data_IF_537797812361
#
_entry.id   IF_537797812361
#
_cell.length_a   1.000
_cell.length_b   1.000
_cell.length_c   1.000
_cell.angle_alpha   90.00
_cell.angle_beta   90.00
_cell.angle_gamma   90.00
#
_symmetry.space_group_name_H-M   'P 1'
#
loop_
_entity.id
_entity.type
_entity.pdbx_description
1 polymer ?
#
# COMPACT_ATOMS: atom_id res chain seq x y z
N UNK A 1 28.19 17.93 -14.29
CA UNK A 1 26.60 17.73 -13.57
C UNK A 1 25.99 17.46 -13.98
N UNK A 2 24.88 16.43 -13.44
CA UNK A 2 23.86 15.84 -14.37
C UNK A 2 23.28 16.60 -15.21
N UNK A 3 22.89 17.64 -15.41
CA UNK A 3 22.26 18.57 -15.99
C UNK A 3 23.47 18.96 -17.24
N UNK A 4 24.89 18.51 -17.31
CA UNK A 4 25.89 18.79 -18.06
C UNK A 4 25.75 17.44 -19.13
N UNK A 5 24.78 16.83 -18.79
CA UNK A 5 25.48 15.00 -19.58
C UNK A 5 24.50 15.94 -21.04
N UNK A 6 24.58 14.60 -21.84
CA UNK A 6 23.90 15.28 -23.99
C UNK A 6 22.33 14.76 -23.48
N UNK A 7 21.60 15.45 -23.98
CA UNK A 7 19.75 15.32 -23.61
C UNK A 7 19.29 14.12 -24.08
N UNK A 8 20.23 12.93 -24.55
CA UNK A 8 19.83 11.80 -24.85
C UNK A 8 19.68 10.96 -23.95
N UNK A 9 21.20 11.14 -22.92
CA UNK A 9 21.11 10.61 -21.62
C UNK A 9 20.79 10.87 -20.29
N UNK A 10 20.37 12.56 -20.15
CA UNK A 10 19.66 12.75 -19.42
C UNK A 10 18.05 11.97 -19.59
N UNK A 11 17.55 12.17 -20.56
CA UNK A 11 16.50 11.91 -20.80
C UNK A 11 15.76 10.18 -20.16
N UNK A 12 17.09 9.11 -20.24
CA UNK A 12 17.62 8.13 -19.87
C UNK A 12 17.46 7.89 -18.29
N UNK A 13 17.77 8.92 -17.97
CA UNK A 13 18.20 9.05 -16.18
C UNK A 13 16.53 9.36 -15.75
N UNK A 14 16.32 10.39 -16.70
CA UNK A 14 15.28 11.07 -15.96
C UNK A 14 13.74 9.44 -15.97
N UNK A 15 13.58 8.73 -17.37
CA UNK A 15 12.93 7.71 -17.31
C UNK A 15 13.10 6.85 -16.18
N UNK A 16 14.24 6.54 -15.57
CA UNK A 16 14.68 5.89 -14.57
C UNK A 16 14.03 6.27 -13.13
N UNK A 17 14.02 7.24 -12.80
CA UNK A 17 13.63 8.58 -11.91
C UNK A 17 12.01 8.51 -11.47
N UNK A 18 11.68 8.33 -12.90
CA UNK A 18 9.95 8.56 -13.46
C UNK A 18 9.55 7.16 -12.77
N UNK A 19 10.10 5.82 -13.08
CA UNK A 19 9.63 4.82 -13.00
C UNK A 19 10.14 4.28 -11.37
N UNK A 20 11.36 4.95 -10.58
CA UNK A 20 11.15 4.76 -9.00
C UNK A 20 9.85 5.51 -8.69
N UNK A 21 9.39 6.67 -9.29
CA UNK A 21 8.25 6.85 -9.05
C UNK A 21 7.17 6.35 -9.22
N UNK A 22 7.03 5.20 -10.22
CA UNK A 22 5.66 5.08 -10.74
C UNK A 22 5.32 3.91 -10.12
N UNK A 23 3.86 3.89 -10.17
CA UNK A 23 3.11 2.38 -9.38
C UNK A 23 1.42 2.82 -8.92
N UNK A 24 1.02 1.77 -8.57
CA UNK A 24 0.02 2.28 -7.34
C UNK A 24 0.41 1.54 -5.85
N UNK A 25 0.14 2.85 -5.27
CA UNK A 25 -0.05 2.67 -3.92
C UNK A 25 -0.63 1.76 -3.19
N UNK A 26 0.27 1.22 -2.18
CA UNK A 26 -0.23 -0.02 -1.46
C UNK A 26 0.11 -1.28 -2.34
N UNK A 27 1.09 -1.25 -3.28
CA UNK A 27 1.21 -1.97 -4.22
C UNK A 27 3.06 -2.30 -4.72
N UNK A 28 3.32 -1.42 -5.52
CA UNK A 28 4.34 -0.62 -6.31
C UNK A 28 5.24 0.20 -5.42
N UNK A 29 4.06 1.33 -4.78
CA UNK A 29 4.95 2.18 -3.54
C UNK A 29 4.06 2.01 -2.60
N UNK A 30 5.15 1.91 -1.26
CA UNK A 30 4.79 1.84 0.01
C UNK A 30 5.18 3.06 0.66
N UNK A 31 4.03 3.55 1.50
CA UNK A 31 4.66 4.56 2.69
C UNK A 31 5.33 3.48 3.82
N UNK A 32 6.38 4.13 4.06
CA UNK A 32 7.12 3.34 5.06
C UNK A 32 7.26 4.46 6.22
N UNK A 33 6.58 4.39 7.49
CA UNK A 33 6.88 5.15 8.39
C UNK A 33 8.16 4.70 9.19
N UNK A 34 9.45 6.26 9.71
CA UNK A 34 10.30 5.12 10.48
C UNK A 34 9.31 5.28 11.83
N UNK A 35 9.91 4.01 12.70
CA UNK A 35 9.79 3.53 14.14
C UNK A 35 10.51 4.50 14.77
N UNK A 36 10.12 5.05 16.03
CA UNK A 36 10.98 5.83 17.17
C UNK A 36 12.30 5.84 17.16
N UNK A 37 12.81 4.48 17.02
CA UNK A 37 14.00 4.24 17.16
C UNK A 37 14.85 4.40 15.98
N UNK A 38 14.73 4.78 14.88
CA UNK A 38 14.77 4.71 13.83
C UNK A 38 15.04 6.36 13.63
N UNK A 39 14.44 7.22 14.37
CA UNK A 39 14.68 8.79 14.30
C UNK A 39 15.07 8.87 15.58
N UNK A 40 15.84 8.35 16.89
CA UNK A 40 16.37 8.14 18.00
C UNK A 40 18.22 8.85 16.93
N UNK A 41 18.67 9.36 18.21
CA UNK A 41 20.13 9.85 18.04
C UNK A 41 21.04 8.36 17.21
N UNK A 42 21.99 8.21 16.29
CA UNK A 42 22.26 7.04 15.69
C UNK A 42 21.30 6.10 14.82
N UNK A 43 20.36 6.64 14.03
CA UNK A 43 19.12 5.30 13.77
C UNK A 43 19.49 6.14 12.72
N UNK A 44 19.30 5.00 11.79
CA UNK A 44 18.85 4.62 10.00
C UNK A 44 18.64 6.12 9.38
N UNK A 45 17.18 6.69 10.28
CA UNK A 45 16.71 8.15 9.37
C UNK A 45 17.46 9.76 9.82
N UNK A 46 18.38 9.74 10.81
CA UNK A 46 19.03 10.83 11.23
C UNK A 46 20.42 10.47 10.05
N UNK A 47 20.56 9.29 9.74
CA UNK A 47 21.45 9.18 8.52
C UNK A 47 21.34 9.16 7.32
N UNK A 48 20.34 9.32 6.82
CA UNK A 48 19.52 9.70 5.42
C UNK A 48 19.03 11.19 5.56
N UNK A 49 18.91 11.48 6.73
CA UNK A 49 18.85 12.96 7.04
C UNK A 49 20.12 14.07 6.68
N UNK A 50 21.17 13.08 7.08
CA UNK A 50 22.43 13.93 6.96
C UNK A 50 23.15 13.50 5.80
N UNK A 51 22.74 12.57 5.28
CA UNK A 51 23.05 12.36 3.75
C UNK A 51 22.41 13.64 2.76
N UNK A 52 21.11 13.60 2.88
CA UNK A 52 20.87 14.39 2.19
C UNK A 52 21.03 15.75 2.76
N UNK A 53 21.12 16.67 3.51
CA UNK A 53 21.61 17.85 3.91
C UNK A 53 22.87 17.90 3.68
N UNK A 54 24.10 16.91 3.81
CA UNK A 54 25.51 16.89 2.72
C UNK A 54 25.44 17.20 1.27
N UNK A 55 23.59 17.38 0.30
CA UNK A 55 23.79 17.69 -0.92
C UNK A 55 24.18 16.60 -1.59
N UNK A 56 24.82 15.20 -1.10
CA UNK A 56 25.72 14.58 -1.76
C UNK A 56 27.11 15.06 -1.84
N UNK A 57 27.74 15.67 -0.96
CA UNK A 57 28.76 16.64 -1.33
C UNK A 57 29.66 15.89 -0.26
N UNK A 58 29.65 14.77 0.40
CA UNK A 58 30.35 14.73 1.63
C UNK A 58 30.31 12.86 1.02
N UNK A 59 31.68 12.90 0.39
CA UNK A 59 32.22 11.30 -0.10
C UNK A 59 32.39 10.32 0.69
N UNK A 60 32.56 10.93 2.50
CA UNK A 60 32.71 9.61 3.11
C UNK A 60 31.34 8.64 4.03
N UNK A 61 29.99 10.21 4.33
CA UNK A 61 28.69 9.83 4.12
C UNK A 61 27.72 9.13 3.04
N UNK A 62 28.66 9.13 1.01
CA UNK A 62 28.24 8.74 0.15
C UNK A 62 28.78 6.82 0.05
N UNK A 63 30.38 7.07 0.08
CA UNK A 63 30.81 5.58 0.80
C UNK A 63 30.12 4.80 1.80
N UNK A 64 29.51 5.02 2.94
CA UNK A 64 28.71 4.65 3.93
C UNK A 64 27.53 4.07 3.48
N UNK A 65 26.96 4.88 2.51
CA UNK A 65 25.62 5.30 1.75
C UNK A 65 25.55 3.46 0.66
N UNK A 66 26.52 3.40 0.33
CA UNK A 66 26.66 2.54 -0.86
C UNK A 66 26.93 1.33 -0.37
N UNK A 67 28.09 1.20 0.74
CA UNK A 67 28.25 0.44 1.33
C UNK A 67 27.10 -0.65 2.60
N UNK A 68 26.25 0.03 3.08
CA UNK A 68 25.27 -0.04 3.72
C UNK A 68 24.54 -1.03 2.54
N UNK A 69 23.62 -0.24 1.07
CA UNK A 69 23.02 -1.19 0.35
C UNK A 69 24.22 -2.48 -0.49
N UNK A 70 24.87 -2.27 -0.77
CA UNK A 70 25.46 -3.60 -0.96
C UNK A 70 25.76 -4.37 0.34
N UNK A 71 25.96 -4.38 1.83
CA UNK A 71 26.15 -5.07 2.32
C UNK A 71 24.44 -5.80 2.50
N UNK A 72 23.30 -4.87 2.37
CA UNK A 72 22.03 -5.19 2.83
C UNK A 72 20.92 -5.71 1.69
N UNK A 73 21.09 -5.00 0.47
CA UNK A 73 20.61 -5.66 -0.63
C UNK A 73 21.40 -6.74 -1.29
N UNK A 74 20.37 -7.92 -1.27
CA UNK A 74 20.75 -9.29 -1.76
C UNK A 74 20.21 -9.23 -3.00
N UNK A 75 20.62 -9.11 -3.81
CA UNK A 75 20.76 -8.98 -6.05
C UNK A 75 21.73 -10.38 -6.31
N UNK A 76 21.40 -11.19 -6.86
CA UNK A 76 22.48 -12.21 -7.26
C UNK A 76 23.00 -11.79 -8.06
N UNK A 77 22.50 -11.13 -9.33
CA UNK A 77 23.14 -10.49 -10.58
C UNK A 77 23.89 -9.05 -10.35
N UNK A 78 24.43 -8.57 -11.22
CA UNK A 78 25.02 -7.29 -11.13
C UNK A 78 23.76 -5.90 -11.29
N UNK A 79 24.37 -5.07 -9.95
CA UNK A 79 22.79 -4.10 -10.33
C UNK A 79 23.98 -2.07 -10.40
N UNK A 80 23.24 -1.60 -10.22
CA UNK A 80 23.28 0.08 -10.70
C UNK A 80 22.89 0.63 -9.49
N UNK A 81 23.55 1.16 -8.90
CA UNK A 81 23.08 2.46 -7.77
C UNK A 81 22.92 4.03 -7.97
N UNK A 82 21.58 4.27 -8.24
CA UNK A 82 21.95 5.98 -8.55
C UNK A 82 21.16 6.32 -7.81
N UNK A 83 21.78 7.39 -6.97
CA UNK A 83 21.39 8.37 -5.96
C UNK A 83 21.45 9.72 -6.44
N UNK A 84 20.49 10.80 -6.35
CA UNK A 84 20.31 11.86 -6.91
C UNK A 84 19.59 12.58 -5.63
N UNK A 85 20.30 13.63 -5.46
CA UNK A 85 19.69 14.98 -4.26
C UNK A 85 19.28 15.77 -5.06
N UNK A 86 17.68 16.42 -5.10
CA UNK A 86 16.98 17.50 -5.32
C UNK A 86 16.25 18.31 -4.97
N UNK A 87 16.55 19.54 -5.22
CA UNK A 87 15.89 20.78 -4.77
C UNK A 87 14.35 21.34 -5.10
N UNK A 88 13.11 20.92 -5.19
CA UNK A 88 12.30 20.79 -6.09
C UNK A 88 11.05 22.44 -4.99
N UNK A 89 11.08 23.05 -6.25
CA UNK A 89 10.28 24.42 -5.81
C UNK A 89 8.43 23.90 -5.67
N UNK A 90 7.95 24.20 -4.51
CA UNK A 90 6.44 23.83 -4.93
C UNK A 90 5.95 24.85 -5.21
N UNK A 91 5.00 24.35 -6.04
CA UNK A 91 4.22 25.79 -6.53
C UNK A 91 3.26 25.92 -5.89
N UNK A 92 2.82 27.27 -5.84
CA UNK A 92 1.87 27.93 -4.48
C UNK A 92 0.47 27.10 -5.15
N UNK A 93 -0.89 27.36 -4.71
CA UNK A 93 -1.91 27.01 -5.01
C UNK A 93 -2.76 27.91 -4.28
N UNK A 94 -3.90 28.65 -5.52
CA UNK A 94 -4.72 29.84 -4.90
C UNK A 94 -5.71 28.57 -4.39
N UNK A 95 -6.92 29.70 -3.63
CA UNK A 95 -8.02 28.94 -3.11
C UNK A 95 -9.08 28.62 -4.34
N UNK A 96 -9.25 28.61 -5.40
CA UNK A 96 -9.68 28.01 -6.69
C UNK A 96 -8.79 26.83 -7.05
N UNK A 97 -7.73 26.48 -6.48
CA UNK A 97 -7.07 25.16 -6.76
C UNK A 97 -6.01 25.40 -8.09
N UNK A 98 -5.89 26.86 -8.25
CA UNK A 98 -4.97 26.75 -9.54
C UNK A 98 -3.49 26.91 -9.13
N UNK A 99 -3.25 26.70 -9.77
CA UNK A 99 -1.22 26.38 -9.28
C UNK A 99 -0.45 27.92 -10.26
N UNK A 100 -0.26 28.70 -9.09
CA UNK A 100 0.75 29.67 -9.28
C UNK A 100 2.04 29.26 -8.94
N UNK A 101 2.85 29.38 -10.60
CA UNK A 101 3.95 28.95 -10.74
C UNK A 101 4.75 29.84 -10.45
N UNK A 102 4.28 31.06 -9.59
CA UNK A 102 5.13 32.68 -9.65
C UNK A 102 5.47 32.42 -7.88
N UNK A 103 4.30 32.01 -7.11
CA UNK A 103 4.40 31.82 -5.91
C UNK A 103 4.87 30.39 -5.07
N UNK A 104 6.23 30.77 -4.87
CA UNK A 104 6.61 29.38 -4.15
C UNK A 104 6.29 29.38 -2.36
N UNK A 105 5.74 28.26 -1.71
CA UNK A 105 5.72 28.50 -0.11
C UNK A 105 6.92 27.66 0.34
N UNK A 106 7.44 26.68 -0.22
CA UNK A 106 8.40 25.24 0.34
C UNK A 106 9.39 24.89 -0.61
N UNK A 107 10.25 24.93 -0.49
CA UNK A 107 11.48 23.99 -1.35
C UNK A 107 11.65 22.69 -0.61
N UNK A 108 11.15 21.88 -1.21
CA UNK A 108 11.18 19.81 -0.74
C UNK A 108 12.44 19.81 -1.26
N UNK A 109 13.44 19.61 -0.55
CA UNK A 109 15.02 18.88 -0.51
C UNK A 109 14.60 17.28 -0.49
N UNK A 110 15.00 16.14 -1.36
CA UNK A 110 14.87 15.35 -1.16
C UNK A 110 16.33 14.50 -1.98
N UNK A 111 16.32 12.95 -1.42
CA UNK A 111 17.03 11.76 -2.07
C UNK A 111 15.93 11.01 -2.74
N UNK A 112 16.78 10.60 -4.01
CA UNK A 112 15.74 9.28 -5.00
C UNK A 112 16.91 8.63 -5.18
N UNK A 113 16.41 7.06 -4.67
CA UNK A 113 17.56 6.19 -5.08
C UNK A 113 17.21 5.19 -5.76
N UNK A 114 17.14 4.82 -7.04
CA UNK A 114 16.97 3.79 -8.14
C UNK A 114 18.05 2.78 -8.10
N UNK A 115 17.69 1.33 -7.77
CA UNK A 115 18.34 0.16 -8.23
C UNK A 115 17.69 -0.50 -9.22
N UNK A 116 19.04 -0.49 -10.05
CA UNK A 116 18.66 -0.89 -11.78
C UNK A 116 19.71 -2.38 -12.25
N UNK A 117 19.24 -3.51 -12.47
CA UNK A 117 19.95 -4.68 -12.22
C UNK A 117 20.38 -4.43 -14.08
N UNK A 118 21.95 -5.01 -13.90
CA UNK A 118 22.84 -4.59 -15.33
C UNK A 118 23.14 -6.11 -15.77
N UNK A 119 22.70 -6.22 -16.92
CA UNK A 119 22.91 -7.51 -17.49
C UNK A 119 23.54 -7.52 -18.67
N UNK A 120 24.34 -8.10 -19.45
CA UNK A 120 24.82 -8.44 -20.46
C UNK A 120 23.79 -8.63 -21.60
N UNK A 121 24.03 -7.90 -22.70
CA UNK A 121 23.41 -7.77 -23.86
C UNK A 121 22.78 -8.93 -24.33
N UNK A 122 22.02 -9.11 -24.83
CA UNK A 122 21.35 -10.54 -25.66
C UNK A 122 22.97 -10.92 -26.81
N UNK A 123 23.50 -12.24 -26.87
CA UNK A 123 24.19 -12.85 -27.58
C UNK A 123 23.53 -12.91 -29.15
N UNK A 124 24.36 -12.33 -30.23
CA UNK A 124 24.09 -12.42 -31.85
C UNK A 124 25.43 -11.89 -32.65
N UNK A 125 24.62 -12.04 -33.47
CA UNK A 125 25.28 -11.45 -34.89
C UNK A 125 25.10 -10.14 -35.19
N UNK A 126 26.15 -9.35 -35.64
CA UNK A 126 25.77 -7.54 -36.18
C UNK A 126 26.71 -8.04 -37.10
N UNK A 127 25.96 -6.92 -38.16
CA UNK A 127 26.77 -6.45 -39.40
C UNK A 127 27.60 -5.36 -38.69
N UNK A 128 28.96 -5.30 -39.06
CA UNK A 128 30.09 -4.66 -38.66
C UNK A 128 30.13 -3.54 -40.28
N UNK A 129 30.04 -2.57 -40.19
CA UNK A 129 29.58 -1.18 -41.46
C UNK A 129 31.29 -1.46 -41.73
N UNK A 130 32.49 -1.47 -41.00
CA UNK A 130 33.41 -0.95 -40.64
C UNK A 130 34.53 -2.22 -42.33
N UNK A 131 33.69 -3.21 -41.67
CA UNK A 131 34.46 -4.77 -42.07
C UNK A 131 33.75 -5.27 -43.03
N UNK A 132 32.31 -4.84 -43.37
CA UNK A 132 31.45 -5.33 -43.86
C UNK A 132 31.07 -6.56 -43.65
N UNK A 133 31.18 -7.05 -42.96
CA UNK A 133 31.01 -8.95 -42.46
C UNK A 133 30.29 -8.77 -41.24
N UNK A 134 29.29 -10.05 -41.33
CA UNK A 134 28.66 -10.33 -39.76
C UNK A 134 29.34 -10.87 -39.25
N UNK A 135 29.76 -10.52 -38.20
CA UNK A 135 30.41 -11.11 -37.06
C UNK A 135 29.73 -10.99 -35.73
N UNK A 136 30.66 -11.44 -34.33
CA UNK A 136 29.95 -12.08 -33.16
C UNK A 136 29.79 -10.66 -32.60
N UNK A 137 28.49 -10.67 -32.01
CA UNK A 137 28.15 -8.95 -31.25
C UNK A 137 29.16 -8.82 -30.13
N UNK A 138 30.09 -8.02 -29.71
CA UNK A 138 30.35 -7.65 -28.39
C UNK A 138 29.07 -7.63 -27.66
N UNK A 139 29.38 -7.94 -26.23
CA UNK A 139 28.37 -7.88 -25.51
C UNK A 139 28.48 -6.21 -23.70
N UNK A 140 27.92 -5.64 -24.57
CA UNK A 140 27.57 -4.62 -23.15
C UNK A 140 26.68 -4.99 -22.32
N UNK A 141 27.37 -4.65 -21.06
CA UNK A 141 26.42 -4.26 -19.69
C UNK A 141 25.42 -3.32 -19.97
N UNK A 142 24.19 -3.82 -19.85
CA UNK A 142 23.12 -2.55 -19.99
C UNK A 142 22.68 -2.66 -18.70
N UNK A 143 22.04 -1.15 -18.22
CA UNK A 143 21.68 -1.02 -17.06
C UNK A 143 19.72 -1.08 -17.84
N UNK A 144 19.25 -1.92 -17.19
CA UNK A 144 17.47 -1.84 -17.11
C UNK A 144 17.06 -1.27 -15.75
N UNK A 145 15.85 -0.99 -16.55
CA UNK A 145 15.06 -0.12 -15.50
C UNK A 145 14.66 -0.45 -13.83
N UNK A 146 14.79 0.30 -13.26
CA UNK A 146 14.55 -0.08 -11.63
C UNK A 146 13.59 -0.95 -11.16
N UNK A 147 14.43 -1.82 -10.08
CA UNK A 147 13.58 -3.00 -9.26
C UNK A 147 13.09 -2.37 -8.16
N UNK A 148 14.15 -1.67 -7.56
CA UNK A 148 13.61 -1.18 -6.20
C UNK A 148 14.28 0.09 -6.32
N UNK A 149 13.72 1.02 -4.94
CA UNK A 149 14.30 2.72 -5.00
C UNK A 149 13.57 2.63 -4.14
N UNK A 150 13.85 4.05 -3.66
CA UNK A 150 13.23 5.43 -2.06
C UNK A 150 13.10 6.53 -2.45
N UNK A 151 12.31 7.59 -2.64
CA UNK A 151 12.33 8.55 -2.10
C UNK A 151 12.28 9.15 -0.48
N UNK A 152 12.94 9.56 -0.14
CA UNK A 152 13.15 10.37 1.25
C UNK A 152 13.78 11.86 1.41
N UNK A 153 13.28 12.87 1.99
CA UNK A 153 11.72 12.76 2.96
C UNK A 153 10.43 12.10 2.13
N UNK A 154 9.67 11.35 2.44
CA UNK A 154 8.16 11.41 2.16
C UNK A 154 7.32 13.13 1.48
N UNK A 155 6.66 12.39 0.59
CA UNK A 155 5.72 14.13 0.09
C UNK A 155 4.30 14.04 0.72
N UNK A 156 3.97 14.26 1.68
CA UNK A 156 2.68 14.20 1.66
C UNK A 156 2.15 15.85 2.00
N UNK A 157 0.90 15.93 1.80
CA UNK A 157 0.44 17.49 1.78
C UNK A 157 1.07 18.47 0.78
N UNK A 158 2.02 18.53 -0.16
CA UNK A 158 2.60 19.26 -0.45
C UNK A 158 3.90 19.78 0.54
N UNK A 159 4.24 19.00 1.50
CA UNK A 159 5.37 19.21 2.37
C UNK A 159 6.11 18.25 2.48
N UNK A 160 7.52 18.48 2.86
CA UNK A 160 8.39 17.17 3.03
C UNK A 160 7.73 17.01 4.92
N UNK A 161 7.92 15.28 4.39
CA UNK A 161 7.52 14.85 5.77
C UNK A 161 8.64 13.65 5.82
N UNK A 162 9.50 13.88 7.17
CA UNK A 162 10.54 13.49 7.69
C UNK A 162 10.45 11.98 8.05
N UNK A 163 9.25 12.20 8.28
CA UNK A 163 8.81 10.65 9.41
C UNK A 163 8.84 9.64 8.74
N UNK A 164 8.57 9.84 7.38
CA UNK A 164 8.26 8.95 6.26
C UNK A 164 9.48 8.55 5.48
N UNK A 165 9.05 7.93 4.37
CA UNK A 165 9.60 7.76 2.94
C UNK A 165 8.49 6.67 1.90
N UNK A 166 8.58 6.97 0.52
CA UNK A 166 8.43 6.41 -0.77
C UNK A 166 8.87 4.85 -0.87
N UNK A 167 8.77 3.98 -0.58
CA UNK A 167 9.59 3.11 -0.74
C UNK A 167 9.14 2.19 -2.30
N UNK A 168 9.59 2.05 -3.00
CA UNK A 168 9.00 1.19 -4.74
C UNK A 168 9.96 0.17 -4.53
N UNK A 169 9.19 -0.96 -5.21
CA UNK A 169 9.36 -2.46 -5.80
C UNK A 169 8.82 -2.38 -6.85
N UNK A 170 8.93 -2.85 -7.87
CA UNK A 170 8.52 -3.25 -9.28
C UNK A 170 7.24 -4.55 -9.05
N UNK A 171 8.09 -5.67 -8.52
CA UNK A 171 7.11 -6.76 -8.20
C UNK A 171 7.03 -6.45 -6.38
N UNK A 172 5.42 -6.46 -6.39
CA UNK A 172 4.40 -6.27 -5.77
C UNK A 172 5.07 -7.30 -3.94
N UNK A 173 4.89 -8.39 -4.69
CA UNK A 173 5.66 -9.62 -3.76
C UNK A 173 6.63 -9.98 -3.65
N UNK A 174 8.33 -9.51 -4.14
CA UNK A 174 9.48 -9.45 -3.87
C UNK A 174 10.05 -7.69 -2.84
N UNK A 175 9.11 -7.68 -1.84
CA UNK A 175 9.51 -6.28 -0.72
C UNK A 175 10.78 -6.41 -0.36
N UNK A 176 11.38 -7.55 0.19
CA UNK A 176 12.35 -7.97 0.63
C UNK A 176 12.83 -6.90 1.66
N UNK A 177 12.15 -7.29 3.10
CA UNK A 177 11.76 -7.11 4.12
C UNK A 177 13.24 -6.86 5.17
N UNK A 178 13.81 -7.75 5.01
CA UNK A 178 15.46 -7.66 5.57
C UNK A 178 16.01 -6.50 4.96
N UNK A 179 16.00 -6.52 3.49
CA UNK A 179 16.79 -5.19 3.44
C UNK A 179 15.95 -3.84 3.60
N UNK A 180 14.54 -3.49 3.90
CA UNK A 180 13.98 -2.66 4.56
C UNK A 180 14.50 -2.33 5.48
N UNK A 181 14.15 -3.15 6.44
CA UNK A 181 14.80 -3.72 8.06
C UNK A 181 16.03 -2.84 8.62
N UNK A 182 16.66 -3.37 7.95
CA UNK A 182 18.22 -3.09 7.81
C UNK A 182 18.60 -2.02 7.36
N UNK A 183 18.00 -1.49 6.12
CA UNK A 183 19.22 -0.26 5.37
C UNK A 183 17.85 0.82 5.85
N UNK A 184 16.72 0.94 6.37
CA UNK A 184 16.26 1.89 6.89
C UNK A 184 15.57 1.75 8.39
N UNK A 185 15.73 0.75 9.22
CA UNK A 185 14.83 0.48 10.51
C UNK A 185 13.36 0.15 10.34
N UNK A 186 12.65 0.30 9.01
CA UNK A 186 11.56 0.22 8.98
C UNK A 186 10.88 -1.18 8.38
N UNK A 187 10.25 -1.83 9.36
CA UNK A 187 9.36 -2.97 9.09
C UNK A 187 8.16 -3.22 8.21
N UNK A 188 8.44 -4.55 7.47
CA UNK A 188 7.40 -4.34 5.93
C UNK A 188 5.86 -4.20 7.19
N UNK A 189 5.43 -2.69 6.32
CA UNK A 189 3.91 -2.41 6.39
C UNK A 189 3.21 -3.78 5.96
N UNK A 190 2.44 -4.38 6.58
CA UNK A 190 0.93 -5.08 6.00
C UNK A 190 0.57 -4.51 4.83
N UNK A 191 0.29 -5.28 3.63
CA UNK A 191 -0.18 -4.91 2.69
C UNK A 191 -1.79 -4.72 2.45
N UNK A 192 -2.15 -4.22 2.06
CA UNK A 192 -4.04 -3.99 1.96
C UNK A 192 -4.34 -5.51 1.89
N UNK A 193 -4.29 -6.59 1.36
CA UNK A 193 -4.77 -7.62 1.04
C UNK A 193 -4.33 -8.02 3.11
N UNK A 194 -3.16 -8.69 3.34
CA UNK A 194 -2.74 -8.79 4.58
C UNK A 194 -3.25 -8.25 5.61
N UNK A 195 -3.82 -6.56 5.58
CA UNK A 195 -4.50 -6.05 6.60
C UNK A 195 -5.89 -6.46 6.71
N UNK A 196 -6.53 -7.26 5.57
CA UNK A 196 -7.75 -7.29 5.61
C UNK A 196 -7.61 -8.58 5.63
N UNK A 197 -6.73 -9.59 5.35
CA UNK A 197 -6.57 -11.14 6.44
C UNK A 197 -6.67 -11.19 7.85
N UNK A 198 -5.75 -10.42 7.94
CA UNK A 198 -5.63 -9.51 9.77
C UNK A 198 -6.50 -9.47 10.46
N UNK A 199 -6.95 -8.78 9.75
CA UNK A 199 -8.47 -8.00 10.35
C UNK A 199 -9.69 -8.83 10.17
N UNK A 200 -9.43 -9.96 9.56
CA UNK A 200 -10.98 -11.14 9.19
C UNK A 200 -10.40 -11.75 10.88
N UNK A 201 -9.03 -12.34 10.53
CA UNK A 201 -8.84 -13.42 11.30
C UNK A 201 -8.87 -12.81 13.31
N UNK A 202 -8.75 -11.56 13.31
CA UNK A 202 -9.00 -10.76 14.27
C UNK A 202 -10.53 -10.96 14.90
N UNK A 203 -11.59 -10.61 14.10
CA UNK A 203 -12.71 -10.50 14.09
C UNK A 203 -12.86 -12.32 14.77
N UNK A 204 -12.12 -13.00 14.09
CA UNK A 204 -12.48 -14.93 14.11
C UNK A 204 -12.03 -15.11 15.29
N UNK A 205 -11.09 -14.88 15.87
CA UNK A 205 -10.47 -15.21 16.96
C UNK A 205 -10.94 -14.61 18.10
N UNK A 206 -11.07 -13.20 18.02
CA UNK A 206 -11.85 -12.42 19.16
C UNK A 206 -13.18 -13.22 19.26
N UNK A 207 -14.04 -13.16 18.30
CA UNK A 207 -15.13 -13.80 18.59
C UNK A 207 -15.83 -15.43 18.75
N UNK A 208 -14.61 -16.02 18.20
CA UNK A 208 -15.01 -17.63 18.61
C UNK A 208 -15.30 -18.13 17.37
N UNK A 209 -15.64 -19.41 17.62
CA UNK A 209 -16.74 -20.32 17.01
C UNK A 209 -18.11 -20.07 16.90
N UNK A 210 -18.40 -19.09 17.70
CA UNK A 210 -19.95 -18.74 18.54
C UNK A 210 -19.83 -17.43 17.65
N UNK A 211 -19.25 -17.12 16.60
CA UNK A 211 -19.42 -15.61 15.62
C UNK A 211 -20.80 -15.44 14.74
N UNK A 212 -21.76 -14.79 16.14
CA UNK A 212 -23.34 -14.23 15.07
C UNK A 212 -22.87 -13.44 14.11
N UNK A 213 -24.03 -14.05 12.84
CA UNK A 213 -24.36 -13.20 12.03
C UNK A 213 -24.15 -11.76 12.01
N UNK A 214 -24.83 -11.18 13.16
CA UNK A 214 -25.31 -9.54 13.43
C UNK A 214 -24.14 -9.00 14.35
N UNK A 215 -23.18 -9.78 14.87
CA UNK A 215 -21.84 -9.20 15.52
C UNK A 215 -21.24 -8.87 14.50
N UNK A 216 -20.69 -10.01 13.43
CA UNK A 216 -19.91 -9.44 12.45
C UNK A 216 -19.98 -8.38 11.41
N UNK A 217 -21.48 -8.17 11.17
CA UNK A 217 -22.18 -7.29 10.08
C UNK A 217 -21.89 -5.73 10.79
N UNK A 218 -22.32 -5.79 12.24
CA UNK A 218 -22.43 -4.11 13.00
C UNK A 218 -20.54 -4.17 13.26
N UNK A 219 -19.87 -4.92 13.18
CA UNK A 219 -18.00 -4.22 13.39
C UNK A 219 -17.95 -4.25 12.03
N UNK A 220 -18.60 -4.43 10.83
CA UNK A 220 -18.13 -4.21 9.49
C UNK A 220 -18.93 -2.30 9.11
N UNK A 221 -20.23 -2.61 9.68
CA UNK A 221 -20.66 -1.88 9.53
C UNK A 221 -20.23 -0.57 10.10
N UNK A 222 -19.83 -0.34 11.52
CA UNK A 222 -19.17 0.83 12.37
C UNK A 222 -18.07 1.08 11.70
N UNK A 223 -16.98 -0.09 11.18
CA UNK A 223 -15.80 0.39 9.92
C UNK A 223 -16.09 1.10 8.95
N UNK A 224 -17.28 1.21 8.32
CA UNK A 224 -17.55 1.54 6.78
C UNK A 224 -18.06 3.43 7.00
N UNK A 225 -18.59 2.95 9.03
CA UNK A 225 -19.30 4.64 9.06
C UNK A 225 -17.97 5.78 9.34
N UNK A 226 -17.03 5.03 10.28
CA UNK A 226 -15.58 5.20 10.22
C UNK A 226 -14.95 6.31 9.05
N UNK A 227 -15.14 5.33 8.07
CA UNK A 227 -14.23 5.52 6.72
C UNK A 227 -15.56 6.99 6.14
N UNK A 228 -16.54 6.55 5.95
CA UNK A 228 -17.67 7.68 5.51
C UNK A 228 -17.24 8.94 5.90
N UNK A 229 -16.94 8.98 7.51
CA UNK A 229 -16.94 10.41 8.39
C UNK A 229 -15.37 10.93 8.00
N UNK A 230 -14.37 10.01 7.62
CA UNK A 230 -13.30 10.69 7.42
C UNK A 230 -12.72 10.83 6.27
N UNK A 231 -13.78 10.28 5.42
CA UNK A 231 -13.57 10.57 3.85
C UNK A 231 -12.98 12.07 3.27
N UNK A 232 -13.41 12.72 3.94
CA UNK A 232 -13.17 14.48 3.47
C UNK A 232 -12.14 14.91 4.26
N UNK A 233 -11.26 14.20 5.02
CA UNK A 233 -9.78 14.48 5.76
C UNK A 233 -8.58 14.42 4.61
N UNK A 234 -7.47 15.10 4.45
CA UNK A 234 -6.70 14.78 4.06
C UNK A 234 -5.80 13.46 4.39
N UNK A 235 -5.97 13.39 5.35
CA UNK A 235 -5.23 12.00 6.28
C UNK A 235 -6.56 11.07 6.15
N UNK A 236 -5.29 10.01 6.07
CA UNK A 236 -6.49 8.52 5.81
C UNK A 236 -6.51 7.71 6.96
N UNK A 237 -7.41 7.68 7.60
CA UNK A 237 -7.90 7.19 8.79
C UNK A 237 -7.31 5.70 8.81
N UNK A 238 -6.52 5.73 9.81
CA UNK A 238 -5.17 5.04 10.52
C UNK A 238 -5.90 4.27 11.44
N UNK A 239 -6.27 2.68 12.11
CA UNK A 239 -6.86 2.56 13.16
C UNK A 239 -5.53 1.48 14.20
N UNK A 240 -5.36 2.57 15.02
CA UNK A 240 -4.48 1.81 16.37
C UNK A 240 -5.01 0.51 16.70
N UNK A 241 -4.19 -0.45 17.28
CA UNK A 241 -4.84 -1.31 18.25
C UNK A 241 -6.13 -1.14 19.68
N UNK A 242 -5.95 0.25 20.22
CA UNK A 242 -7.07 0.76 20.91
C UNK A 242 -8.07 1.26 20.10
N UNK A 243 -8.09 1.67 19.01
CA UNK A 243 -9.07 1.78 18.36
C UNK A 243 -9.79 0.87 17.42
N UNK A 244 -9.14 0.17 17.38
CA UNK A 244 -9.54 -1.40 16.65
C UNK A 244 -10.80 -1.76 18.03
N UNK A 245 -9.85 -1.99 19.11
CA UNK A 245 -10.80 -2.39 20.76
C UNK A 245 -11.84 -2.05 20.73
N UNK A 246 -12.14 -0.26 20.71
CA UNK A 246 -13.06 0.19 20.32
C UNK A 246 -13.96 -0.13 19.82
N UNK A 247 -13.72 -0.11 18.40
CA UNK A 247 -14.96 -0.45 17.34
C UNK A 247 -15.38 -1.47 17.93
N UNK A 248 -14.92 -3.16 18.23
CA UNK A 248 -15.28 -4.12 18.87
C UNK A 248 -16.56 -3.80 19.73
N UNK A 249 -16.04 -3.36 21.07
CA UNK A 249 -16.75 -2.70 22.00
C UNK A 249 -17.90 -1.71 21.73
N UNK A 250 -17.86 -0.60 20.40
CA UNK A 250 -19.36 0.42 19.73
C UNK A 250 -19.96 -1.33 18.95
N UNK A 251 -19.78 -1.90 18.79
CA UNK A 251 -20.49 -3.08 17.83
C UNK A 251 -20.51 -3.58 18.87
N UNK A 252 -20.88 -4.27 20.31
CA UNK A 252 -21.64 -4.98 21.12
C UNK A 252 -21.06 -6.39 21.51
N UNK A 253 -19.34 -6.75 21.17
CA UNK A 253 -18.73 -7.46 21.22
C UNK A 253 -19.13 -7.67 22.59
N UNK A 254 -19.04 -8.68 23.79
CA UNK A 254 -19.06 -8.97 25.10
C UNK A 254 -17.49 -9.17 25.62
N UNK A 255 -17.80 -8.32 26.48
CA UNK A 255 -16.43 -8.16 27.46
C UNK A 255 -15.58 -9.76 27.70
N UNK A 256 -16.74 -11.05 27.79
CA UNK A 256 -15.93 -12.29 28.04
C UNK A 256 -14.77 -12.34 26.46
N UNK A 257 -15.60 -12.15 25.44
CA UNK A 257 -14.74 -12.40 24.22
C UNK A 257 -13.51 -11.34 24.22
N UNK A 258 -13.55 -9.93 24.36
CA UNK A 258 -12.92 -9.17 24.52
C UNK A 258 -11.33 -9.47 25.34
N UNK A 259 -11.63 -10.14 26.33
CA UNK A 259 -10.79 -10.83 27.02
C UNK A 259 -9.30 -11.23 26.06
N UNK A 260 -9.75 -12.12 25.13
CA UNK A 260 -8.40 -12.35 24.33
C UNK A 260 -8.01 -11.54 22.97
N UNK A 261 -8.88 -10.54 23.16
CA UNK A 261 -8.62 -9.26 21.77
C UNK A 261 -7.11 -9.23 21.82
N UNK A 262 -6.23 -8.93 22.70
CA UNK A 262 -4.96 -7.93 22.61
C UNK A 262 -4.42 -9.41 22.80
N UNK A 263 -4.00 -10.42 22.38
CA UNK A 263 -3.55 -11.32 22.63
C UNK A 263 -3.72 -11.93 21.19
N UNK A 264 -5.37 -11.91 20.58
CA UNK A 264 -5.34 -12.11 18.92
C UNK A 264 -5.07 -11.01 17.95
N UNK A 265 -4.87 -9.73 18.50
CA UNK A 265 -4.50 -9.03 17.54
C UNK A 265 -2.95 -8.61 17.61
N UNK A 266 -1.99 -8.70 18.75
CA UNK A 266 -0.84 -9.06 18.19
C UNK A 266 -0.24 -10.22 17.00
N UNK A 267 -1.14 -11.28 17.32
CA UNK A 267 -1.22 -12.72 16.83
C UNK A 267 -1.29 -12.35 14.99
N UNK A 268 -2.49 -11.66 15.12
CA UNK A 268 -2.93 -11.17 13.59
C UNK A 268 -2.40 -10.25 12.57
N UNK A 269 -1.85 -9.26 13.57
CA UNK A 269 -1.24 -8.26 13.18
C UNK A 269 -0.47 -7.07 13.85
N UNK A 270 0.10 -7.75 14.50
CA UNK A 270 1.48 -7.79 15.47
C UNK A 270 1.30 -6.38 16.61
N UNK A 271 2.41 -6.26 17.47
CA UNK A 271 1.87 -5.46 19.02
C UNK A 271 1.61 -4.32 18.31
N UNK A 272 2.18 -3.53 18.22
CA UNK A 272 2.06 -2.26 17.50
C UNK A 272 1.63 -1.52 15.90
N UNK A 273 1.38 -3.19 15.42
CA UNK A 273 1.27 -2.64 14.05
C UNK A 273 -0.20 -2.09 13.78
N UNK A 274 -0.40 -0.98 13.21
CA UNK A 274 -1.75 -0.36 13.17
C UNK A 274 -2.52 -0.88 11.57
N UNK A 275 -3.26 -0.83 11.34
CA UNK A 275 -4.59 -1.41 10.43
C UNK A 275 -5.10 0.48 9.83
N UNK A 276 -4.81 0.15 8.10
CA UNK A 276 -5.35 1.62 7.28
C UNK A 276 -7.19 1.04 7.52
N UNK A 277 -7.47 2.21 7.87
CA UNK A 277 -9.44 1.62 7.43
C UNK A 277 -9.79 1.14 6.47
N UNK A 278 -9.41 1.88 5.12
CA UNK A 278 -9.87 1.74 3.92
C UNK A 278 -9.27 0.52 3.23
N UNK A 279 -8.31 -0.35 3.90
CA UNK A 279 -7.80 -1.87 3.41
C UNK A 279 -7.96 -2.48 3.94
N UNK A 280 -9.13 -2.66 5.40
CA UNK A 280 -9.58 -3.31 6.07
C UNK A 280 -11.22 -3.37 5.94
N UNK A 281 -11.84 -2.21 5.29
CA UNK A 281 -13.29 -1.69 5.18
C UNK A 281 -13.75 -3.05 4.00
N UNK A 282 -14.89 -3.54 4.17
CA UNK A 282 -15.25 -4.12 3.50
C UNK A 282 -16.06 -3.47 1.58
N UNK A 283 -14.63 -3.07 0.76
CA UNK A 283 -15.41 -2.20 0.15
C UNK A 283 -16.64 -1.79 -0.67
N UNK A 284 -16.67 -2.55 -2.21
CA UNK A 284 -17.90 -2.38 -2.98
C UNK A 284 -19.26 -3.17 -2.53
N UNK A 285 -19.25 -4.26 -2.26
CA UNK A 285 -19.65 -5.47 -1.71
C UNK A 285 -19.76 -5.96 -0.41
N UNK A 286 -20.69 -6.47 0.39
CA UNK A 286 -20.50 -7.14 1.12
C UNK A 286 -20.71 -8.72 1.16
N UNK A 287 -20.07 -9.54 1.29
CA UNK A 287 -20.53 -10.68 0.55
C UNK A 287 -20.60 -11.97 1.84
N UNK A 288 -21.83 -12.61 1.66
CA UNK A 288 -21.77 -13.74 2.87
C UNK A 288 -21.63 -15.12 1.75
N UNK A 289 -20.87 -16.26 2.23
CA UNK A 289 -20.46 -17.32 1.55
C UNK A 289 -21.18 -18.21 2.24
N UNK A 290 -21.71 -19.10 1.92
CA UNK A 290 -21.55 -21.09 2.40
C UNK A 290 -21.13 -21.86 1.26
N UNK A 291 -20.88 -22.66 1.25
CA UNK A 291 -20.69 -24.26 0.51
C UNK A 291 -20.74 -23.98 -0.98
N UNK A 292 -21.84 -23.85 -1.07
CA UNK A 292 -22.70 -23.98 -2.45
C UNK A 292 -23.19 -22.42 -2.97
N UNK A 293 -23.57 -21.45 -2.31
CA UNK A 293 -24.25 -20.15 -2.54
C UNK A 293 -23.14 -18.90 -1.95
N UNK A 294 -22.86 -17.57 -2.89
CA UNK A 294 -22.40 -16.96 -2.05
C UNK A 294 -23.39 -15.66 -2.82
N UNK A 295 -23.91 -14.89 -1.67
CA UNK A 295 -24.34 -13.18 -1.64
C UNK A 295 -23.90 -12.11 -1.73
N UNK A 296 -23.89 -11.26 -2.68
CA UNK A 296 -23.19 -10.27 -2.41
C UNK A 296 -24.53 -9.20 -2.51
N UNK A 297 -24.10 -8.15 -1.18
CA UNK A 297 -24.95 -7.10 -1.29
C UNK A 297 -24.54 -5.79 -1.30
N UNK A 298 -24.96 -4.65 -1.25
CA UNK A 298 -24.37 -3.32 -1.29
C UNK A 298 -24.11 -3.14 0.06
N UNK A 299 -22.75 -2.86 0.96
CA UNK A 299 -23.05 -2.37 2.05
C UNK A 299 -23.35 -1.42 2.61
N UNK A 300 -24.54 -0.68 2.02
CA UNK A 300 -25.20 0.29 2.69
C UNK A 300 -26.67 -0.10 3.07
N UNK A 301 -26.73 -1.32 2.55
CA UNK A 301 -28.15 -2.17 2.21
C UNK A 301 -27.53 -3.55 2.82
N UNK A 302 -26.86 -3.95 4.10
CA UNK A 302 -27.23 -5.08 4.83
C UNK A 302 -28.31 -5.02 5.58
N UNK A 303 -29.19 -4.10 6.00
CA UNK A 303 -30.32 -3.87 6.71
C UNK A 303 -31.33 -4.88 5.72
N UNK A 304 -31.18 -5.55 4.93
CA UNK A 304 -32.33 -6.27 3.90
C UNK A 304 -31.70 -7.99 4.29
N UNK A 305 -30.98 -8.14 4.83
CA UNK A 305 -30.64 -9.94 5.13
C UNK A 305 -31.13 -9.65 6.84
N UNK A 306 -31.69 -10.27 7.52
CA UNK A 306 -32.00 -11.46 9.08
C UNK A 306 -31.52 -12.38 8.78
N UNK A 307 -31.21 -12.88 10.16
CA UNK A 307 -31.03 -14.48 10.41
C UNK A 307 -32.56 -14.58 11.08
N UNK A 308 -33.15 -15.92 10.44
CA UNK A 308 -34.62 -16.21 11.28
C UNK A 308 -34.49 -17.30 11.13
N UNK A 309 -34.72 -18.65 12.38
CA UNK A 309 -35.13 -19.74 11.84
C UNK A 309 -36.48 -20.16 11.36
N UNK A 310 -36.76 -20.49 10.54
CA UNK A 310 -37.91 -21.04 9.84
C UNK A 310 -37.84 -22.78 9.27
N UNK A 311 -39.17 -23.26 10.35
CA UNK A 311 -39.37 -24.86 10.08
C UNK A 311 -37.95 -25.61 10.90
N UNK A 312 -37.28 -25.24 12.24
CA UNK A 312 -36.33 -25.13 12.45
C UNK A 312 -34.97 -25.49 12.41
N UNK A 313 -34.83 -24.51 10.87
CA UNK A 313 -33.96 -24.44 10.42
C UNK A 313 -33.32 -22.90 10.27
N UNK A 314 -31.75 -22.88 10.68
CA UNK A 314 -31.43 -21.53 10.57
C UNK A 314 -31.47 -20.75 8.97
N UNK A 315 -31.98 -19.31 9.02
CA UNK A 315 -31.88 -19.12 7.24
C UNK A 315 -31.83 -17.82 7.27
N UNK A 316 -30.70 -17.11 6.00
CA UNK A 316 -30.53 -15.73 5.56
C UNK A 316 -32.23 -15.25 4.94
N UNK A 317 -32.85 -14.55 5.51
CA UNK A 317 -33.87 -13.87 4.89
C UNK A 317 -33.69 -12.54 4.51
N UNK A 318 -33.85 -12.78 2.89
CA UNK A 318 -33.39 -11.81 2.13
C UNK A 318 -35.11 -10.66 1.75
N UNK A 319 -35.00 -9.42 2.39
CA UNK A 319 -36.18 -9.06 2.10
C UNK A 319 -36.25 -8.05 0.60
N UNK A 320 -37.49 -8.46 -0.11
CA UNK A 320 -37.17 -8.18 -1.57
C UNK A 320 -38.09 -7.27 -1.83
N UNK A 321 -37.76 -6.23 -2.60
CA UNK A 321 -38.58 -5.13 -3.32
C UNK A 321 -39.14 -5.71 -4.49
N UNK A 322 -40.18 -4.61 -5.33
CA UNK A 322 -40.54 -5.18 -6.44
C UNK A 322 -40.10 -5.42 -7.77
N UNK A 323 -38.64 -5.51 -7.91
CA UNK A 323 -37.97 -6.30 -9.09
C UNK A 323 -37.01 -6.85 -8.58
N UNK A 324 -37.03 -8.27 -9.00
CA UNK A 324 -36.32 -9.41 -9.07
C UNK A 324 -35.83 -9.75 -10.35
N UNK A 325 -34.43 -9.98 -10.39
CA UNK A 325 -34.54 -10.96 -11.56
C UNK A 325 -33.57 -12.37 -11.55
N UNK A 326 -34.16 -13.19 -12.88
CA UNK A 326 -33.70 -14.70 -12.14
C UNK A 326 -32.70 -15.09 -13.86
N UNK A 327 -31.49 -15.05 -13.88
CA UNK A 327 -30.68 -14.80 -15.37
C UNK A 327 -31.27 -13.79 -16.40
N UNK A 328 -31.26 -12.59 -15.77
CA UNK A 328 -31.94 -11.45 -16.71
C UNK A 328 -33.86 -11.25 -16.74
N UNK A 329 -34.16 -12.18 -16.09
CA UNK A 329 -35.40 -12.24 -16.21
C UNK A 329 -36.74 -11.33 -15.06
N UNK A 330 -37.04 -10.70 -15.28
CA UNK A 330 -37.59 -10.01 -14.08
C UNK A 330 -39.02 -10.94 -13.62
N UNK A 331 -38.89 -11.47 -12.51
CA UNK A 331 -40.35 -11.83 -11.79
C UNK A 331 -40.42 -11.99 -10.43
N UNK A 332 -41.52 -12.23 -10.22
CA UNK A 332 -42.46 -12.12 -8.95
C UNK A 332 -42.47 -13.29 -7.37
N UNK A 333 -41.43 -12.45 -6.11
CA UNK A 333 -41.56 -13.68 -5.04
C UNK A 333 -42.34 -14.30 -5.14
N UNK A 334 -43.94 -13.54 -4.94
CA UNK A 334 -45.32 -14.25 -4.61
C UNK A 334 -46.33 -14.69 -6.24
N UNK A 335 -46.80 -15.76 -5.95
CA UNK A 335 -48.53 -15.63 -7.24
C UNK A 335 -49.50 -14.74 -6.85
N UNK A 336 -50.23 -13.98 -7.67
CA UNK A 336 -51.26 -13.76 -7.41
C UNK A 336 -52.22 -14.31 -6.80
N UNK A 337 -52.76 -14.18 -6.01
CA UNK A 337 -54.35 -14.64 -5.31
C UNK A 337 -55.01 -15.26 -6.59
N UNK A 338 -55.24 -16.31 -6.74
CA UNK A 338 -56.45 -16.90 -7.87
C UNK A 338 -57.78 -16.61 -6.96
N UNK A 339 -58.01 -15.37 -7.64
CA UNK A 339 -59.53 -15.49 -7.63
C UNK A 339 -60.10 -16.24 -8.25
N UNK A 340 -60.86 -16.98 -7.29
CA UNK A 340 -61.91 -18.45 -7.11
C UNK A 340 -62.98 -17.93 -7.52
N UNK A 341 -63.73 -17.07 -8.81
CA UNK A 341 -65.08 -17.04 -8.84
C UNK A 341 -65.90 -18.26 -8.87
#
# INVERSE_FOLDING_TARGET
>A
AFLSLPEEETFKYFNIFKQTLSGTLGKNLLNLEFPLDAENPGGQQEFLLKLRDSRLQDDALLEEFYTRIIENYYFPENYYIILIHVAYDIPGKSSDGSEMFDASDEVYEYLLCSLCPVKLSKPGLFYNTEHNQIENRIRDWVVEPPVKGFLFPAFNDRSSDIHGMLYFSKQAEELQPDFMESMFGCPLPLTAKSQKESFNTLISDTLGEEADYEMVKTIHEHLTEMVEETKDSPDPLVLTRPDVKRLFELSGVPEEKMESFDRAYEAAAGEDTPLLASNIASGRSFSIETPDIVIKVNPERTDLIETRIIDGKECLVITVNDHIEVNGVNVRTMALPRNEE
#
